data_IF_301253702641
#
_entry.id   IF_301253702641
#
_cell.length_a   1.000
_cell.length_b   1.000
_cell.length_c   1.000
_cell.angle_alpha   90.00
_cell.angle_beta   90.00
_cell.angle_gamma   90.00
#
_symmetry.space_group_name_H-M   'P 1'
#
loop_
_entity.id
_entity.type
_entity.pdbx_description
1 polymer ?
#
# COMPACT_ATOMS: atom_id res chain seq x y z
N UNK A 1 10.67 5.89 -19.87
CA UNK A 1 10.12 6.51 -18.45
C UNK A 1 8.91 6.84 -18.35
N UNK A 2 7.98 7.21 -19.19
CA UNK A 2 6.15 7.15 -18.63
C UNK A 2 5.78 5.41 -18.82
N UNK A 3 6.27 4.62 -19.60
CA UNK A 3 5.66 3.35 -19.84
C UNK A 3 5.60 2.76 -18.22
N UNK A 4 7.01 2.97 -17.78
CA UNK A 4 8.01 2.49 -16.90
C UNK A 4 6.54 2.94 -15.72
N UNK A 5 6.31 3.90 -15.37
CA UNK A 5 5.64 4.91 -14.82
C UNK A 5 3.96 4.41 -14.96
N UNK A 6 3.95 4.07 -15.36
CA UNK A 6 2.59 3.76 -15.78
C UNK A 6 2.00 2.19 -15.22
N UNK A 7 3.34 0.92 -15.78
CA UNK A 7 3.80 -0.37 -15.21
C UNK A 7 3.56 -0.17 -13.77
N UNK A 8 4.57 0.61 -12.77
CA UNK A 8 4.74 1.15 -11.76
C UNK A 8 3.61 1.42 -11.10
N UNK A 9 2.56 2.17 -11.43
CA UNK A 9 1.54 2.56 -11.50
C UNK A 9 0.09 1.79 -10.94
N UNK A 10 0.36 0.74 -12.45
CA UNK A 10 -0.96 -0.51 -12.18
C UNK A 10 0.00 -1.75 -10.98
N UNK A 11 1.13 -1.56 -10.92
CA UNK A 11 1.75 -2.20 -9.57
C UNK A 11 1.22 -1.96 -8.15
N UNK A 12 1.19 -1.05 -8.31
CA UNK A 12 0.54 0.07 -6.77
C UNK A 12 -0.65 0.26 -6.54
N UNK A 13 -1.58 -0.01 -7.54
CA UNK A 13 -2.78 0.35 -7.28
C UNK A 13 -3.26 -1.51 -7.06
N UNK A 14 -2.47 -2.29 -8.03
CA UNK A 14 -2.21 -3.82 -7.53
C UNK A 14 -2.37 -4.48 -6.25
N UNK A 15 -1.64 -3.73 -5.51
CA UNK A 15 -0.99 -3.65 -4.58
C UNK A 15 -2.09 -3.17 -3.27
N UNK A 16 -2.95 -1.98 -3.40
CA UNK A 16 -3.60 -1.67 -2.70
C UNK A 16 -4.92 -2.43 -3.02
N UNK A 17 -5.42 -2.72 -3.48
CA UNK A 17 -6.56 -3.75 -3.91
C UNK A 17 -5.73 -4.89 -3.55
N UNK A 18 -5.03 -6.06 -3.17
CA UNK A 18 -4.72 -6.98 -2.55
C UNK A 18 -4.53 -7.38 -1.01
N UNK A 19 -3.84 -5.64 -0.39
CA UNK A 19 -4.20 -5.75 0.75
C UNK A 19 -5.91 -5.33 1.41
N UNK A 20 -6.35 -4.51 0.61
CA UNK A 20 -8.05 -4.50 1.13
C UNK A 20 -8.63 -5.63 0.95
N UNK A 21 -8.51 -6.57 -0.18
CA UNK A 21 -9.18 -7.86 -0.41
C UNK A 21 -9.17 -9.00 0.78
N UNK A 22 -7.21 -9.23 1.09
CA UNK A 22 -7.03 -9.58 2.30
C UNK A 22 -7.56 -9.49 3.52
N UNK A 23 -7.99 -8.04 3.99
CA UNK A 23 -8.01 -7.66 4.90
C UNK A 23 -9.68 -7.91 5.35
N UNK A 24 -10.42 -7.80 4.21
CA UNK A 24 -11.96 -7.99 4.08
C UNK A 24 -11.99 -10.12 4.05
N UNK A 25 -11.19 -10.69 3.63
CA UNK A 25 -11.27 -11.75 3.68
C UNK A 25 -11.06 -12.48 4.84
N UNK A 26 -10.14 -11.98 6.01
CA UNK A 26 -9.74 -12.37 7.16
C UNK A 26 -10.86 -11.75 7.80
N UNK A 27 -11.03 -10.44 8.07
CA UNK A 27 -12.13 -10.55 8.74
C UNK A 27 -13.59 -11.14 8.41
N UNK A 28 -13.83 -11.79 7.12
CA UNK A 28 -15.22 -12.69 6.89
C UNK A 28 -14.26 -14.07 7.81
N UNK A 29 -13.00 -14.52 7.47
CA UNK A 29 -13.13 -15.79 8.30
C UNK A 29 -12.93 -15.61 9.90
N UNK A 30 -12.07 -14.66 10.23
CA UNK A 30 -12.05 -14.41 12.22
C UNK A 30 -13.51 -13.65 12.15
N UNK A 31 -15.06 -14.68 12.27
CA UNK A 31 -16.30 -14.05 12.79
C UNK A 31 -16.35 -14.67 14.60
N UNK A 32 -16.92 -13.38 15.37
CA UNK A 32 -17.83 -14.08 16.56
C UNK A 32 -19.33 -14.36 16.41
N UNK A 33 -19.60 -14.65 15.25
CA UNK A 33 -20.92 -14.49 15.49
C UNK A 33 -21.39 -15.55 14.95
N UNK A 34 -22.40 -16.06 15.93
CA UNK A 34 -23.42 -17.57 16.33
C UNK A 34 -23.92 -17.77 14.55
N UNK A 35 -23.33 -18.98 13.99
CA UNK A 35 -23.93 -19.22 12.59
C UNK A 35 -22.71 -20.38 12.11
N UNK A 36 -23.81 -20.90 11.37
CA UNK A 36 -22.62 -22.18 10.65
C UNK A 36 -21.50 -21.64 10.13
N UNK A 37 -19.95 -21.75 10.14
CA UNK A 37 -18.83 -21.83 10.01
C UNK A 37 -18.88 -22.39 8.41
N UNK A 38 -18.61 -21.93 7.83
CA UNK A 38 -17.49 -22.69 6.66
C UNK A 38 -16.54 -23.17 7.41
N UNK A 39 -15.52 -22.69 7.69
CA UNK A 39 -14.32 -23.01 8.43
C UNK A 39 -14.09 -22.19 9.45
N UNK A 40 -13.55 -23.78 10.35
CA UNK A 40 -13.48 -23.11 12.04
C UNK A 40 -11.98 -22.66 11.84
N UNK A 41 -11.57 -21.57 12.20
CA UNK A 41 -10.51 -20.89 12.28
C UNK A 41 -10.01 -21.00 13.65
N UNK A 42 -10.38 -21.49 14.31
CA UNK A 42 -10.49 -21.60 16.09
C UNK A 42 -8.75 -21.75 15.97
N UNK A 43 -8.06 -20.69 16.70
CA UNK A 43 -6.36 -21.28 17.50
C UNK A 43 -5.82 -21.47 16.04
N UNK A 44 -6.33 -20.37 14.80
CA UNK A 44 -5.52 -20.64 13.71
C UNK A 44 -5.01 -18.66 13.46
N UNK A 45 -3.85 -18.83 13.45
CA UNK A 45 -2.82 -17.36 13.63
C UNK A 45 -2.82 -16.61 11.74
N UNK A 46 -2.72 -17.96 11.00
CA UNK A 46 -2.78 -17.34 9.87
C UNK A 46 -0.94 -16.37 9.34
N UNK A 47 -0.07 -16.07 10.62
CA UNK A 47 1.33 -15.74 10.64
C UNK A 47 2.05 -15.37 9.38
N UNK A 48 1.85 -16.53 8.32
CA UNK A 48 2.55 -16.30 7.12
C UNK A 48 1.95 -15.25 6.02
N UNK A 49 0.63 -15.37 6.68
CA UNK A 49 0.04 -14.15 5.39
C UNK A 49 0.35 -12.66 5.90
N UNK A 50 0.44 -12.32 7.12
CA UNK A 50 1.28 -11.19 7.83
C UNK A 50 2.01 -11.04 7.36
N UNK A 51 3.13 -11.83 7.67
CA UNK A 51 4.38 -11.82 7.09
C UNK A 51 4.35 -11.51 5.40
N UNK A 52 3.80 -11.54 4.73
CA UNK A 52 3.95 -11.61 3.12
C UNK A 52 3.23 -10.28 2.58
N UNK A 53 1.91 -10.05 3.84
CA UNK A 53 1.52 -8.58 4.04
C UNK A 53 2.45 -7.46 4.24
N UNK A 54 3.50 -8.10 4.87
CA UNK A 54 4.59 -7.11 5.49
C UNK A 54 5.40 -6.80 5.01
N UNK A 55 5.65 -7.82 3.85
CA UNK A 55 7.07 -8.01 2.66
C UNK A 55 5.86 -6.40 1.71
N UNK A 56 5.01 -6.76 1.48
CA UNK A 56 4.48 -5.90 0.12
C UNK A 56 3.84 -4.63 0.98
N UNK A 57 3.74 -4.31 2.13
CA UNK A 57 3.77 -3.01 2.83
C UNK A 57 5.32 -2.22 2.95
N UNK A 58 6.39 -3.09 3.31
CA UNK A 58 8.15 -2.68 2.87
C UNK A 58 8.29 -2.33 1.58
N UNK A 59 7.68 -2.76 0.57
CA UNK A 59 7.67 -2.58 -0.77
C UNK A 59 6.99 -1.38 -1.04
N UNK A 60 5.77 -1.12 -0.60
CA UNK A 60 5.30 0.34 -1.16
C UNK A 60 5.83 1.32 -0.14
N UNK A 61 6.76 1.06 0.83
CA UNK A 61 7.27 2.07 2.08
C UNK A 61 8.60 2.52 1.29
N UNK A 62 9.26 1.46 0.64
CA UNK A 62 10.44 1.39 -0.12
C UNK A 62 10.34 2.57 -1.16
N UNK A 63 9.02 2.09 -2.04
CA UNK A 63 8.62 2.84 -3.36
C UNK A 63 8.75 4.99 -3.00
N UNK A 64 8.13 4.87 -1.54
CA UNK A 64 8.18 6.38 -1.06
C UNK A 64 9.38 6.79 -0.87
N UNK A 65 10.53 5.88 -0.31
CA UNK A 65 11.47 6.81 -0.04
C UNK A 65 12.56 6.68 -1.31
N UNK A 66 12.19 6.00 -1.94
CA UNK A 66 13.16 6.37 -3.32
C UNK A 66 12.69 7.45 -3.97
N UNK A 67 11.39 8.11 -3.75
CA UNK A 67 10.71 8.41 -4.52
C UNK A 67 11.01 10.03 -3.47
N UNK A 68 11.55 9.89 -2.37
CA UNK A 68 11.36 11.12 -1.46
C UNK A 68 12.91 11.38 -1.46
N UNK A 69 13.74 10.71 -1.73
CA UNK A 69 15.67 10.56 -1.72
C UNK A 69 15.81 11.15 -2.94
N UNK A 70 14.62 11.77 -4.33
CA UNK A 70 15.47 12.09 -5.43
C UNK A 70 14.91 12.90 -5.90
N UNK A 71 15.52 14.17 -5.60
CA UNK A 71 14.41 15.30 -6.03
C UNK A 71 15.03 15.62 -7.33
N UNK A 72 15.91 15.13 -7.74
CA UNK A 72 15.95 15.68 -9.53
C UNK A 72 14.70 14.76 -10.18
N UNK A 73 14.60 13.89 -9.44
CA UNK A 73 13.24 13.56 -10.40
C UNK A 73 11.90 14.32 -10.47
N UNK A 74 11.37 14.79 -9.08
CA UNK A 74 10.25 15.81 -9.00
C UNK A 74 10.69 16.95 -9.61
N UNK A 75 11.99 17.29 -9.57
CA UNK A 75 12.33 18.66 -10.78
C UNK A 75 12.41 18.53 -12.05
N UNK A 76 12.99 17.56 -12.65
CA UNK A 76 12.59 16.68 -14.15
C UNK A 76 11.30 16.70 -14.08
N UNK A 77 10.46 15.83 -13.77
CA UNK A 77 9.12 15.89 -13.99
C UNK A 77 8.13 17.35 -13.99
N UNK A 78 8.75 18.39 -12.87
CA UNK A 78 7.94 19.61 -13.28
C UNK A 78 8.52 20.37 -14.39
N UNK A 79 9.51 20.39 -14.94
CA UNK A 79 9.97 21.06 -16.35
C UNK A 79 9.54 20.40 -17.35
N UNK A 80 9.79 18.94 -17.30
CA UNK A 80 8.56 18.01 -18.39
C UNK A 80 7.04 18.56 -18.19
N UNK A 81 6.02 18.62 -16.90
CA UNK A 81 5.19 19.56 -17.00
C UNK A 81 4.98 20.48 -17.51
N UNK A 82 5.84 21.52 -17.40
CA UNK A 82 6.14 22.93 -17.91
C UNK A 82 6.13 22.84 -19.21
N UNK A 83 6.98 21.90 -20.16
CA UNK A 83 6.60 22.12 -21.61
C UNK A 83 6.03 21.30 -22.20
N UNK A 84 4.69 19.76 -21.55
CA UNK A 84 3.70 19.92 -22.10
C UNK A 84 2.86 21.19 -21.99
N UNK A 85 2.35 21.75 -20.51
CA UNK A 85 1.79 23.09 -21.01
C UNK A 85 1.93 24.22 -22.21
N UNK A 86 3.35 24.28 -22.40
CA UNK A 86 3.70 25.13 -23.70
C UNK A 86 3.15 24.08 -24.92
N UNK A 87 2.56 23.02 -24.79
CA UNK A 87 2.73 22.44 -26.33
C UNK A 87 1.18 22.37 -25.89
N UNK A 88 0.41 22.25 -25.30
CA UNK A 88 -1.23 22.65 -25.01
C UNK A 88 -1.41 23.73 -25.52
N UNK A 89 -0.78 24.94 -25.21
CA UNK A 89 -1.13 26.29 -26.01
C UNK A 89 -0.69 26.23 -27.75
N UNK A 90 -0.25 25.57 -27.91
CA UNK A 90 0.15 25.55 -29.28
C UNK A 90 0.32 24.60 -30.21
N UNK A 91 -0.52 23.07 -29.95
CA UNK A 91 -0.02 21.87 -30.59
C UNK A 91 0.31 21.65 -31.53
N UNK A 92 -0.35 22.59 -32.80
CA UNK A 92 0.54 22.49 -34.22
C UNK A 92 2.23 23.04 -34.32
N UNK A 93 2.29 23.56 -33.56
CA UNK A 93 3.96 23.77 -33.63
C UNK A 93 4.56 22.89 -33.50
N UNK A 94 4.19 21.88 -32.82
CA UNK A 94 4.36 20.14 -32.65
C UNK A 94 4.35 19.34 -33.36
N UNK A 95 3.42 19.36 -33.96
CA UNK A 95 2.95 18.10 -34.57
C UNK A 95 1.96 17.55 -34.12
N UNK A 96 1.57 17.67 -32.76
CA UNK A 96 0.53 17.01 -32.34
C UNK A 96 -1.13 17.56 -32.24
N UNK A 97 -1.54 16.44 -32.48
CA UNK A 97 -3.18 16.55 -32.59
C UNK A 97 -3.56 17.05 -31.08
N UNK A 98 -4.63 17.93 -31.08
CA UNK A 98 -5.24 19.09 -29.81
C UNK A 98 -5.76 17.93 -29.25
N UNK A 99 -6.72 16.67 -29.78
CA UNK A 99 -7.51 15.77 -28.82
C UNK A 99 -6.36 14.82 -28.54
N UNK A 100 -5.05 14.26 -28.42
CA UNK A 100 -4.27 13.64 -27.93
C UNK A 100 -3.61 14.31 -26.52
N UNK A 101 -3.50 15.52 -26.36
CA UNK A 101 -2.60 16.46 -25.24
C UNK A 101 -3.69 16.34 -24.02
N UNK A 102 -4.99 16.66 -24.18
CA UNK A 102 -5.50 16.67 -23.01
C UNK A 102 -5.36 15.19 -22.32
N UNK A 103 -5.39 14.08 -23.02
CA UNK A 103 -5.58 12.88 -22.59
C UNK A 103 -4.59 12.21 -21.74
N UNK A 104 -3.11 12.72 -22.12
CA UNK A 104 -1.66 12.92 -22.05
C UNK A 104 -1.58 13.52 -21.08
N UNK A 105 -2.27 14.66 -20.65
CA UNK A 105 -2.27 15.49 -19.09
C UNK A 105 -2.50 15.03 -18.04
N UNK A 106 -3.77 14.53 -18.29
CA UNK A 106 -4.62 13.70 -17.53
C UNK A 106 -3.24 12.41 -17.13
N UNK A 107 -2.88 11.87 -17.54
CA UNK A 107 -2.24 10.99 -17.58
C UNK A 107 -1.18 11.29 -16.74
N UNK A 108 -0.33 12.23 -16.75
CA UNK A 108 0.69 12.83 -15.86
C UNK A 108 0.05 13.01 -14.70
N UNK A 109 -0.81 14.02 -14.78
CA UNK A 109 -1.42 14.13 -13.48
C UNK A 109 -1.64 12.96 -12.27
N UNK A 110 -2.33 11.96 -13.16
CA UNK A 110 -2.48 10.67 -12.32
C UNK A 110 -1.44 9.75 -12.08
N UNK A 111 -0.49 10.27 -12.98
CA UNK A 111 0.66 9.65 -12.44
C UNK A 111 1.55 10.30 -11.40
N UNK A 112 1.47 11.56 -11.23
CA UNK A 112 2.31 12.59 -10.03
C UNK A 112 1.48 11.66 -9.01
N UNK A 113 0.19 12.12 -8.39
CA UNK A 113 -0.91 12.02 -7.61
C UNK A 113 -0.54 10.36 -6.76
N UNK A 114 -0.32 9.61 -7.81
CA UNK A 114 -0.18 8.30 -7.57
C UNK A 114 1.25 7.14 -7.34
N UNK A 115 1.84 8.47 -7.30
CA UNK A 115 3.53 7.65 -7.36
C UNK A 115 4.65 8.96 -7.20
N UNK A 116 4.57 9.82 -7.12
CA UNK A 116 5.76 11.21 -7.38
C UNK A 116 5.60 12.17 -6.03
N UNK A 117 3.80 11.73 -5.63
CA UNK A 117 3.75 12.64 -3.75
C UNK A 117 4.16 12.01 -3.22
N UNK A 118 4.52 11.23 -2.78
CA UNK A 118 5.46 9.90 -1.72
C UNK A 118 4.14 9.75 -0.59
N UNK A 119 2.98 9.51 -1.43
CA UNK A 119 1.88 8.86 -0.81
C UNK A 119 1.42 7.57 -0.78
N UNK A 120 2.30 6.67 -1.59
CA UNK A 120 2.05 5.64 -2.12
C UNK A 120 1.83 4.78 -1.10
N UNK A 121 2.77 4.49 0.11
CA UNK A 121 2.41 3.71 1.34
C UNK A 121 0.95 4.57 2.75
N UNK A 122 0.50 5.49 1.93
CA UNK A 122 -0.14 6.44 3.12
C UNK A 122 -1.66 6.17 2.61
N UNK A 123 -1.59 6.00 1.11
CA UNK A 123 -2.82 5.97 0.44
C UNK A 123 -3.36 4.20 0.14
N UNK A 124 -2.04 3.47 0.79
CA UNK A 124 -2.78 2.42 0.73
C UNK A 124 -3.47 1.96 2.65
N UNK A 125 -2.75 2.23 3.45
CA UNK A 125 -3.62 2.15 5.06
C UNK A 125 -4.33 3.27 5.50
N UNK A 126 -4.70 4.28 4.25
CA UNK A 126 -6.10 4.49 4.45
C UNK A 126 -7.43 4.74 3.91
N UNK A 127 -6.98 3.20 2.80
CA UNK A 127 -7.97 2.77 2.05
C UNK A 127 -9.42 2.46 2.81
N UNK A 128 -10.93 3.01 2.35
CA UNK A 128 -11.90 2.38 2.82
C UNK A 128 -12.06 0.48 2.54
N UNK A 129 -11.79 0.34 4.02
CA UNK A 129 -11.73 -1.29 4.17
C UNK A 129 -13.01 -2.05 4.55
N UNK A 130 -14.09 -0.76 4.67
CA UNK A 130 -15.31 -1.16 5.06
C UNK A 130 -16.52 -1.24 3.54
N UNK A 131 -17.37 -1.99 3.32
CA UNK A 131 -18.05 -1.96 2.51
C UNK A 131 -19.59 -2.44 3.21
N UNK A 132 -20.91 -2.43 1.97
CA UNK A 132 -22.13 -2.64 2.62
C UNK A 132 -21.64 -4.02 2.59
N UNK A 133 -21.19 -5.29 2.88
CA UNK A 133 -21.02 -6.35 2.95
C UNK A 133 -20.04 -7.24 3.93
N UNK A 134 -19.04 -6.12 3.93
CA UNK A 134 -17.73 -6.30 5.09
C UNK A 134 -17.56 -5.48 5.80
N UNK A 135 -17.90 -5.23 7.51
CA UNK A 135 -17.51 -4.16 8.11
C UNK A 135 -16.10 -5.29 9.08
N UNK A 136 -14.85 -4.98 8.62
CA UNK A 136 -13.67 -4.84 8.81
C UNK A 136 -13.25 -3.93 10.48
N UNK A 137 -13.57 -2.64 10.03
CA UNK A 137 -13.06 -1.66 11.49
C UNK A 137 -13.65 -2.05 12.56
N UNK A 138 -14.97 -2.79 12.33
CA UNK A 138 -15.32 -2.84 13.42
C UNK A 138 -15.46 -4.49 14.22
N UNK A 139 -14.84 -4.94 13.26
CA UNK A 139 -14.80 -6.49 14.00
C UNK A 139 -13.42 -6.75 14.82
N UNK A 140 -13.85 -6.54 16.18
CA UNK A 140 -13.08 -6.66 17.52
C UNK A 140 -12.10 -7.92 17.57
N UNK A 141 -12.78 -9.73 16.92
CA UNK A 141 -12.51 -10.63 17.22
C UNK A 141 -10.86 -10.81 15.67
N UNK A 142 -11.09 -9.99 14.57
CA UNK A 142 -10.15 -9.65 13.85
C UNK A 142 -8.89 -8.95 13.75
N UNK A 143 -9.44 -8.22 14.70
CA UNK A 143 -8.30 -7.00 15.43
C UNK A 143 -8.02 -7.22 16.26
N UNK A 144 -8.08 -8.27 17.25
CA UNK A 144 -7.14 -8.77 18.27
C UNK A 144 -6.41 -9.69 17.85
N UNK A 145 -6.40 -10.52 17.11
CA UNK A 145 -5.67 -11.92 16.00
C UNK A 145 -4.61 -11.20 15.05
N UNK A 146 -5.23 -9.88 14.79
CA UNK A 146 -4.05 -9.47 14.02
C UNK A 146 -2.90 -8.52 14.90
N UNK A 147 -3.50 -8.53 15.98
CA UNK A 147 -2.65 -7.57 17.12
C UNK A 147 -1.81 -8.70 17.42
N UNK A 148 -1.85 -9.76 17.67
CA UNK A 148 -1.02 -11.02 17.99
C UNK A 148 -0.30 -11.35 16.84
N UNK A 149 -0.57 -11.00 15.84
CA UNK A 149 0.04 -11.82 14.93
C UNK A 149 1.28 -10.67 14.50
N UNK A 150 1.02 -9.37 14.95
CA UNK A 150 2.12 -8.12 14.87
C UNK A 150 2.85 -8.29 16.12
N UNK A 151 2.42 -8.60 17.57
CA UNK A 151 3.12 -8.78 18.24
C UNK A 151 4.42 -10.08 18.29
N UNK A 152 3.65 -11.30 18.14
CA UNK A 152 4.63 -12.35 17.85
C UNK A 152 5.58 -12.29 17.08
N UNK A 153 4.75 -11.40 15.96
CA UNK A 153 6.32 -11.45 14.36
C UNK A 153 7.11 -10.96 14.99
N UNK A 154 6.53 -9.33 15.66
CA UNK A 154 7.94 -8.01 16.51
C UNK A 154 8.89 -8.92 17.23
N UNK A 155 8.65 -9.64 18.40
CA UNK A 155 9.08 -10.53 18.93
C UNK A 155 10.07 -11.06 18.42
N UNK A 156 9.42 -12.43 17.52
CA UNK A 156 10.83 -13.03 16.78
C UNK A 156 11.90 -11.89 16.09
N UNK A 157 11.32 -10.82 15.07
CA UNK A 157 12.25 -10.45 14.83
C UNK A 157 13.63 -9.01 15.87
N UNK A 158 13.04 -9.10 16.97
CA UNK A 158 13.33 -8.21 17.42
C UNK A 158 14.35 -8.93 18.30
N UNK A 159 13.95 -10.28 18.83
CA UNK A 159 15.21 -11.57 19.29
C UNK A 159 16.05 -11.65 18.31
N UNK A 160 16.40 -11.69 16.88
CA UNK A 160 17.57 -12.10 16.03
C UNK A 160 17.89 -10.69 15.54
N UNK A 161 17.76 -9.64 15.87
CA UNK A 161 18.54 -7.95 15.24
C UNK A 161 19.57 -7.79 16.51
N UNK A 162 20.68 -7.73 15.65
CA UNK A 162 21.90 -7.90 16.60
C UNK A 162 22.66 -8.82 16.93
N UNK A 163 22.10 -10.37 16.80
CA UNK A 163 22.91 -11.76 16.73
C UNK A 163 23.79 -11.86 15.41
N UNK A 164 24.78 -12.39 16.00
CA UNK A 164 26.13 -12.36 14.58
C UNK A 164 25.59 -13.51 13.77
N UNK A 165 24.58 -14.19 13.52
CA UNK A 165 24.13 -15.12 12.45
C UNK A 165 22.77 -14.03 11.90
N UNK A 166 22.45 -12.60 12.04
CA UNK A 166 21.42 -11.79 11.49
C UNK A 166 21.34 -11.43 10.13
N UNK A 167 20.15 -12.17 9.56
CA UNK A 167 20.22 -12.22 7.94
C UNK A 167 19.90 -10.80 7.65
N UNK A 168 18.33 -10.56 7.29
CA UNK A 168 17.54 -9.82 6.84
C UNK A 168 16.33 -9.11 7.81
N UNK A 169 15.96 -9.43 9.35
CA UNK A 169 15.28 -9.13 10.26
C UNK A 169 15.17 -7.86 9.93
N UNK A 170 16.24 -6.83 9.87
CA UNK A 170 15.98 -5.16 9.73
C UNK A 170 15.04 -5.03 8.62
N UNK A 171 15.19 -5.70 7.45
CA UNK A 171 13.85 -5.43 6.57
C UNK A 171 12.63 -6.01 6.70
N UNK A 172 12.36 -7.24 7.64
CA UNK A 172 11.15 -7.41 7.95
C UNK A 172 10.78 -6.82 8.66
N UNK A 173 11.86 -6.11 9.61
CA UNK A 173 11.01 -5.10 10.26
C UNK A 173 10.41 -3.64 10.16
N UNK A 174 10.30 -3.80 9.00
CA UNK A 174 10.08 -2.19 8.32
C UNK A 174 8.48 -3.00 8.11
N UNK A 175 8.67 -4.67 7.52
CA UNK A 175 6.71 -5.09 7.24
C UNK A 175 6.51 -5.12 8.43
N UNK A 176 6.62 -5.34 9.48
CA UNK A 176 6.04 -5.48 11.09
C UNK A 176 6.08 -3.71 11.38
N UNK A 177 6.39 -2.60 11.12
CA UNK A 177 5.96 -1.48 11.19
C UNK A 177 4.54 -0.90 10.31
N UNK A 178 4.90 -1.40 9.48
CA UNK A 178 3.74 -1.15 8.05
C UNK A 178 2.71 -2.32 8.62
N UNK A 179 2.43 -3.15 8.70
CA UNK A 179 1.55 -3.78 9.85
C UNK A 179 0.61 -3.16 10.64
N UNK A 180 1.67 -2.85 11.74
CA UNK A 180 1.66 -1.79 13.00
C UNK A 180 0.64 -0.45 12.30
N UNK A 181 1.03 -0.09 11.87
CA UNK A 181 0.24 1.17 11.09
C UNK A 181 -0.92 0.79 10.32
N UNK A 182 -0.83 -0.12 9.82
CA UNK A 182 -2.23 -0.83 9.34
C UNK A 182 -3.09 -1.32 9.95
N UNK A 183 -2.93 -1.76 11.07
CA UNK A 183 -3.59 -2.02 11.95
C UNK A 183 -4.73 -1.47 13.06
N UNK A 184 -3.23 -0.12 13.39
CA UNK A 184 -3.96 1.14 14.05
C UNK A 184 -5.06 1.88 12.94
N UNK A 185 -4.67 2.56 11.64
CA UNK A 185 -5.86 3.08 11.29
C UNK A 185 -7.15 1.94 10.49
N UNK A 186 -7.05 1.11 10.47
CA UNK A 186 -8.53 0.11 10.49
C UNK A 186 -9.02 0.26 11.56
N UNK A 187 -8.58 -0.30 12.56
CA UNK A 187 -9.11 0.38 13.94
C UNK A 187 -8.98 1.07 15.00
N UNK A 188 -8.62 2.10 14.24
CA UNK A 188 -8.68 3.44 15.46
C UNK A 188 -9.98 3.76 16.09
N UNK A 189 -11.05 3.12 15.99
CA UNK A 189 -12.20 3.40 16.35
C UNK A 189 -12.81 3.01 17.72
N UNK A 190 -11.84 1.73 18.19
CA UNK A 190 -12.32 0.55 18.79
C UNK A 190 -11.93 1.19 20.57
N UNK A 191 -10.77 2.00 20.46
CA UNK A 191 -10.75 2.93 21.89
C UNK A 191 -11.55 4.04 22.35
#
# INVERSE_FOLDING_TARGET
MFPLLQELSCFVIRSHEVVKSVMKQLSCLYTSRPGPKMIDVTDVHFQVVFEHLGDLLTVLITLDHIIDVHPTLKEHWTLYKRMVKSVHHDPGKFGIPQEKVLPFEKLMMMLEGRLLDGMIFQNCVEQPFDDDKVNVSKNGAFAEEFAINIRDWSMELEARIGEFNETDHRYKYVGAIGLFILHFQIFRVLD
#
